data_IF_803000084559
#
_entry.id   IF_803000084559
#
_cell.length_a   1.000
_cell.length_b   1.000
_cell.length_c   1.000
_cell.angle_alpha   90.00
_cell.angle_beta   90.00
_cell.angle_gamma   90.00
#
_symmetry.space_group_name_H-M   'P 1'
#
loop_
_entity.id
_entity.type
_entity.pdbx_description
1 polymer ?
#
# COMPACT_ATOMS: atom_id res chain seq x y z
N UNK A 1 16.13 -32.91 16.20
CA UNK A 1 15.11 -33.38 15.49
C UNK A 1 14.53 -31.61 16.05
N UNK A 2 14.97 -30.23 15.74
CA UNK A 2 14.50 -28.88 16.05
C UNK A 2 14.87 -27.92 15.25
N UNK A 3 14.75 -27.83 14.00
CA UNK A 3 15.00 -26.61 12.83
C UNK A 3 14.08 -26.43 12.08
N UNK A 4 13.17 -27.41 11.79
CA UNK A 4 11.80 -26.94 11.31
C UNK A 4 10.93 -25.96 11.50
N UNK A 5 11.18 -25.66 12.35
CA UNK A 5 10.14 -24.62 13.19
C UNK A 5 10.32 -23.17 12.72
N UNK A 6 11.67 -22.67 12.72
CA UNK A 6 12.08 -21.11 12.96
C UNK A 6 11.43 -21.29 11.16
N UNK A 7 11.86 -22.18 10.02
CA UNK A 7 11.40 -21.74 8.58
C UNK A 7 10.21 -21.54 8.02
N UNK A 8 9.07 -22.18 8.85
CA UNK A 8 7.93 -21.70 8.55
C UNK A 8 7.35 -20.88 9.24
N UNK A 9 7.77 -20.18 10.55
CA UNK A 9 7.48 -18.65 11.04
C UNK A 9 7.77 -17.86 9.85
N UNK A 10 8.76 -18.15 9.72
CA UNK A 10 9.28 -16.78 8.91
C UNK A 10 8.90 -16.59 7.68
N UNK A 11 8.25 -17.71 7.43
CA UNK A 11 7.38 -17.83 5.68
C UNK A 11 6.06 -17.44 5.80
N UNK A 12 5.27 -17.53 7.00
CA UNK A 12 4.19 -17.02 7.83
C UNK A 12 4.65 -15.06 7.99
N UNK A 13 5.56 -14.46 8.25
CA UNK A 13 5.71 -13.50 8.59
C UNK A 13 6.06 -12.79 7.14
N UNK A 14 7.26 -13.12 5.86
CA UNK A 14 6.56 -13.08 5.17
C UNK A 14 5.54 -12.76 4.02
N UNK A 15 4.91 -13.78 4.29
CA UNK A 15 3.54 -13.51 3.76
C UNK A 15 2.50 -12.34 4.04
N UNK A 16 2.87 -12.40 5.85
CA UNK A 16 2.13 -11.90 6.07
C UNK A 16 2.51 -9.98 5.85
N UNK A 17 3.96 -9.77 5.53
CA UNK A 17 4.37 -8.69 5.40
C UNK A 17 3.99 -8.04 3.84
N UNK A 18 4.05 -8.99 3.05
CA UNK A 18 3.73 -8.84 1.38
C UNK A 18 2.24 -8.22 1.31
N UNK A 19 1.56 -9.52 1.95
CA UNK A 19 -0.26 -8.73 2.32
C UNK A 19 -0.20 -7.97 2.91
N UNK A 20 0.44 -7.06 3.94
CA UNK A 20 0.11 -5.35 4.57
C UNK A 20 0.76 -5.03 3.66
N UNK A 21 1.69 -5.04 2.60
CA UNK A 21 1.91 -3.63 1.77
C UNK A 21 0.97 -3.63 0.49
N UNK A 22 0.25 -5.06 0.14
CA UNK A 22 -0.41 -4.69 -1.07
C UNK A 22 -2.21 -4.18 -0.28
N UNK A 23 -2.12 -4.50 0.74
CA UNK A 23 -3.57 -3.70 1.13
C UNK A 23 -3.28 -2.53 1.24
N UNK A 24 -2.10 -1.32 1.72
CA UNK A 24 -1.51 -0.56 2.21
C UNK A 24 -1.09 0.16 0.68
N UNK A 25 -0.97 -0.41 -0.39
CA UNK A 25 -1.09 0.29 -1.78
C UNK A 25 -2.34 0.10 -2.47
N UNK A 26 -3.17 -0.60 -2.01
CA UNK A 26 -4.65 -0.06 -2.41
C UNK A 26 -4.98 1.04 -2.03
N UNK A 27 -5.07 1.11 -0.06
CA UNK A 27 -5.20 2.10 0.06
C UNK A 27 -4.91 4.21 0.20
N UNK A 28 -4.02 3.75 0.07
CA UNK A 28 -3.47 5.09 -0.79
C UNK A 28 -3.14 5.10 -2.39
N UNK A 29 -3.91 4.18 -2.70
CA UNK A 29 -4.58 4.22 -4.63
C UNK A 29 -5.83 5.30 -4.43
N UNK A 30 -6.17 5.97 -5.54
CA UNK A 30 -7.34 6.42 -6.04
C UNK A 30 -8.39 5.40 -5.48
N UNK A 31 -9.27 6.56 -4.30
CA UNK A 31 -10.27 5.89 -3.62
C UNK A 31 -11.87 5.40 -4.73
N UNK A 32 -11.35 4.41 -5.99
CA UNK A 32 -12.87 4.00 -6.62
C UNK A 32 -13.11 3.05 -5.87
N UNK A 33 -14.61 2.66 -6.09
CA UNK A 33 -15.23 1.68 -5.54
C UNK A 33 -15.13 0.07 -5.99
N UNK A 34 -14.12 0.04 -6.68
CA UNK A 34 -13.09 -1.47 -7.06
C UNK A 34 -11.91 -1.44 -5.69
N UNK A 35 -11.56 -0.16 -5.69
CA UNK A 35 -10.23 -0.61 -4.25
C UNK A 35 -10.90 -0.44 -3.18
N UNK A 36 -12.31 -0.07 -3.09
CA UNK A 36 -12.96 0.19 -1.78
C UNK A 36 -13.53 -1.32 -1.11
N UNK A 37 -14.35 -1.83 -2.33
CA UNK A 37 -14.76 -3.48 -2.58
C UNK A 37 -13.51 -4.01 -2.06
N UNK A 38 -12.57 -4.43 -2.50
CA UNK A 38 -11.13 -4.91 -2.33
C UNK A 38 -10.27 -4.54 -1.33
N UNK A 39 -11.06 -3.58 -0.46
CA UNK A 39 -10.27 -3.21 0.99
C UNK A 39 -11.05 -3.77 1.98
N UNK A 40 -12.48 -3.87 1.50
CA UNK A 40 -13.38 -4.38 2.38
C UNK A 40 -13.22 -6.32 2.81
N UNK A 41 -12.98 -6.32 1.39
CA UNK A 41 -12.76 -8.31 1.60
C UNK A 41 -11.71 -8.62 1.87
N UNK A 42 -10.95 -7.89 1.64
CA UNK A 42 -9.31 -7.68 2.63
C UNK A 42 -9.15 -7.99 3.98
N UNK A 43 -10.35 -7.23 4.60
CA UNK A 43 -10.14 -6.80 6.10
C UNK A 43 -9.87 -7.71 7.42
N UNK A 44 -10.68 -9.09 7.23
CA UNK A 44 -10.46 -10.22 8.01
C UNK A 44 -8.82 -10.72 7.77
N UNK A 45 -8.47 -10.62 6.56
CA UNK A 45 -6.69 -11.40 6.42
C UNK A 45 -5.90 -10.30 6.66
N UNK A 46 -6.43 -8.92 6.79
CA UNK A 46 -5.49 -7.79 6.86
C UNK A 46 -5.55 -8.37 8.73
N UNK A 47 -6.50 -8.20 9.78
CA UNK A 47 -6.18 -8.37 11.17
C UNK A 47 -5.61 -9.45 11.43
N UNK A 48 -5.14 -10.44 10.67
CA UNK A 48 -4.36 -11.86 10.94
C UNK A 48 -3.61 -11.80 10.36
N UNK A 49 -2.65 -10.91 9.70
CA UNK A 49 -1.65 -10.50 8.89
C UNK A 49 -1.14 -9.41 10.26
N UNK A 50 -1.84 -8.69 10.92
CA UNK A 50 -1.27 -7.99 11.67
C UNK A 50 -0.83 -8.91 13.12
N UNK A 51 -1.70 -9.62 13.34
CA UNK A 51 -1.70 -10.52 14.43
C UNK A 51 -0.16 -11.66 14.44
N UNK A 52 -0.33 -12.04 12.74
CA UNK A 52 0.94 -12.98 12.43
C UNK A 52 2.47 -11.45 12.81
N UNK A 53 1.97 -10.54 12.38
CA UNK A 53 3.62 -9.55 12.48
C UNK A 53 3.55 -8.83 13.70
N UNK A 54 3.20 -8.78 15.02
CA UNK A 54 3.12 -8.41 16.20
C UNK A 54 2.28 -7.42 16.48
N UNK A 55 1.76 -7.09 15.55
CA UNK A 55 1.33 -5.39 15.21
C UNK A 55 -0.08 -4.82 15.70
N UNK A 56 -0.42 -4.26 16.13
CA UNK A 56 -1.65 -3.86 17.06
C UNK A 56 -2.57 -3.49 15.88
N UNK A 57 -4.18 -3.81 15.84
CA UNK A 57 -4.82 -3.33 15.13
C UNK A 57 -5.10 -2.59 15.59
N UNK A 58 -5.66 -1.81 14.36
CA UNK A 58 -6.15 -0.37 15.05
C UNK A 58 -7.73 -0.08 15.46
N UNK A 59 -8.38 -1.37 15.48
CA UNK A 59 -9.91 -1.63 15.54
C UNK A 59 -10.77 -1.23 14.52
N UNK A 60 -12.34 -1.39 14.89
CA UNK A 60 -12.96 -0.70 13.67
C UNK A 60 -12.41 -0.81 12.40
N UNK A 61 -12.23 -1.96 11.46
CA UNK A 61 -11.63 -1.88 10.35
C UNK A 61 -12.87 -2.05 9.73
N UNK A 62 -13.72 -2.89 9.41
CA UNK A 62 -14.97 -2.59 8.79
C UNK A 62 -15.52 -2.13 9.21
N UNK A 63 -15.61 -1.37 10.07
CA UNK A 63 -16.79 -0.07 9.82
C UNK A 63 -16.14 1.40 9.68
N UNK A 64 -15.34 1.38 9.71
CA UNK A 64 -13.99 2.28 8.94
C UNK A 64 -13.85 2.35 7.36
N UNK A 65 -13.93 1.10 7.05
CA UNK A 65 -14.22 0.51 5.30
C UNK A 65 -15.76 0.91 4.80
N UNK A 66 -16.67 0.36 5.62
CA UNK A 66 -17.92 1.08 5.55
C UNK A 66 -18.78 2.10 5.55
N UNK A 67 -17.96 3.05 6.30
CA UNK A 67 -18.01 4.51 6.65
C UNK A 67 -17.52 5.25 5.29
N UNK A 68 -15.86 4.96 4.49
CA UNK A 68 -15.71 4.85 3.61
C UNK A 68 -16.44 4.49 2.23
N UNK A 69 -16.66 3.85 1.99
CA UNK A 69 -17.65 3.39 0.80
C UNK A 69 -18.70 3.93 0.81
N UNK A 70 -19.58 4.51 1.77
CA UNK A 70 -20.31 5.92 2.42
C UNK A 70 -19.79 6.78 1.77
N UNK A 71 -18.86 7.79 2.34
CA UNK A 71 -18.49 8.75 1.51
C UNK A 71 -17.37 8.56 0.49
N UNK A 72 -17.67 7.78 -0.67
CA UNK A 72 -16.44 7.54 -1.19
C UNK A 72 -16.73 8.59 -1.97
N UNK A 73 -17.73 9.41 -2.80
CA UNK A 73 -17.16 10.86 -3.74
C UNK A 73 -16.48 12.14 -2.77
N UNK A 74 -16.67 11.97 -1.35
CA UNK A 74 -16.14 12.71 -0.49
C UNK A 74 -14.28 12.14 -0.73
N UNK A 75 -14.64 11.39 -0.21
CA UNK A 75 -13.33 10.50 -0.39
C UNK A 75 -11.98 10.77 -1.86
N UNK A 76 -12.55 10.70 -3.40
CA UNK A 76 -12.39 11.31 -3.99
C UNK A 76 -11.45 12.59 -4.16
N UNK A 77 -13.00 13.16 -3.80
CA UNK A 77 -12.66 14.81 -3.82
C UNK A 77 -10.89 15.26 -2.88
N UNK A 78 -10.80 14.75 -1.76
CA UNK A 78 -9.82 14.44 -0.52
C UNK A 78 -8.80 14.11 -1.02
N UNK A 79 -8.84 12.73 -2.09
CA UNK A 79 -7.80 12.38 -2.59
C UNK A 79 -7.05 13.14 -3.76
N UNK A 80 -7.72 13.97 -4.28
CA UNK A 80 -7.31 14.54 -5.61
C UNK A 80 -6.52 15.86 -5.11
N UNK A 81 -7.06 16.49 -3.78
CA UNK A 81 -6.93 17.58 -2.99
C UNK A 81 -5.56 17.55 -2.03
N UNK A 82 -5.63 16.25 -1.58
CA UNK A 82 -4.15 15.87 -1.04
C UNK A 82 -2.91 15.32 -1.67
N UNK A 83 -3.51 14.61 -2.63
CA UNK A 83 -2.17 13.74 -3.27
C UNK A 83 -2.32 14.59 -4.88
N UNK A 84 -3.26 15.01 -5.71
CA UNK A 84 -2.74 15.67 -6.75
C UNK A 84 -2.80 16.80 -7.62
N UNK A 85 -3.71 17.31 -6.58
CA UNK A 85 -3.72 18.99 -7.18
C UNK A 85 -3.29 20.20 -5.89
N UNK A 86 -3.50 19.93 -4.97
CA UNK A 86 -2.98 20.35 -3.73
C UNK A 86 -1.83 20.64 -3.48
N UNK A 87 -1.04 19.13 -3.24
CA UNK A 87 -0.04 18.79 -3.17
C UNK A 87 0.53 18.93 -1.68
N UNK A 88 -0.34 18.58 -0.85
CA UNK A 88 -0.72 19.26 0.50
C UNK A 88 0.64 18.10 0.99
N UNK A 89 0.33 17.01 0.51
CA UNK A 89 1.26 15.49 1.04
C UNK A 89 1.27 14.86 -1.03
N UNK A 90 2.76 14.94 -1.42
CA UNK A 90 2.43 14.52 -2.45
C UNK A 90 3.00 13.45 -2.17
N UNK A 91 2.11 12.33 -3.49
CA UNK A 91 2.08 10.65 -3.13
C UNK A 91 3.74 10.10 -3.74
N UNK A 92 4.60 10.65 -4.42
CA UNK A 92 6.00 10.18 -4.82
C UNK A 92 6.75 10.89 -3.62
N UNK A 93 7.98 10.27 -3.30
CA UNK A 93 9.21 10.47 -2.07
C UNK A 93 9.79 11.39 -3.45
N UNK A 94 10.29 11.56 -4.60
CA UNK A 94 10.94 12.29 -5.28
C UNK A 94 10.07 13.70 -5.47
N UNK A 95 9.18 14.02 -4.54
CA UNK A 95 8.58 15.31 -4.05
C UNK A 95 8.68 16.00 -3.17
N UNK A 96 9.21 14.82 -2.12
CA UNK A 96 9.51 15.79 -0.47
C UNK A 96 11.22 15.81 -0.64
N UNK A 97 12.18 15.33 -1.63
CA UNK A 97 13.44 15.71 -1.60
C UNK A 97 13.54 16.78 -2.88
N UNK A 98 13.88 18.05 -2.03
CA UNK A 98 13.80 19.51 -2.31
C UNK A 98 15.07 19.86 -3.38
N UNK A 99 16.11 19.14 -3.59
CA UNK A 99 17.54 19.30 -4.22
C UNK A 99 18.06 18.35 -4.97
N UNK A 100 17.16 17.51 -5.48
CA UNK A 100 17.81 16.36 -7.22
C UNK A 100 16.56 15.89 -7.82
N UNK A 101 16.22 17.14 -8.62
CA UNK A 101 15.74 17.16 -9.91
C UNK A 101 16.60 16.17 -10.68
N UNK A 102 17.66 15.97 -10.96
CA UNK A 102 18.70 14.44 -11.25
C UNK A 102 19.09 13.68 -10.59
N UNK A 103 18.13 13.69 -9.48
CA UNK A 103 18.42 12.03 -8.61
C UNK A 103 17.07 11.64 -9.15
N UNK A 104 16.41 11.78 -9.36
CA UNK A 104 15.16 11.19 -10.10
C UNK A 104 14.25 10.07 -10.59
N UNK A 105 15.80 10.60 -12.20
CA UNK A 105 15.81 9.71 -12.98
C UNK A 105 16.64 8.67 -12.45
N UNK A 106 17.40 8.53 -11.51
CA UNK A 106 18.18 7.07 -11.25
C UNK A 106 17.57 6.87 -10.30
N UNK A 107 16.67 7.18 -9.67
CA UNK A 107 15.85 6.51 -8.44
C UNK A 107 14.55 5.69 -9.23
N UNK A 108 14.06 6.34 -10.15
CA UNK A 108 13.23 6.00 -11.27
C UNK A 108 13.52 4.28 -11.80
N UNK A 109 15.02 4.81 -12.39
CA UNK A 109 15.17 3.82 -13.22
C UNK A 109 16.16 2.41 -12.84
N UNK A 110 16.15 3.09 -11.01
CA UNK A 110 16.77 1.75 -10.09
C UNK A 110 15.32 0.77 -9.72
N UNK A 111 14.26 1.77 -9.33
CA UNK A 111 12.82 1.17 -8.93
C UNK A 111 12.77 0.23 -10.53
N UNK A 112 12.58 1.17 -11.64
CA UNK A 112 12.41 0.10 -12.86
C UNK A 112 13.54 -0.92 -13.05
N UNK A 113 13.99 -0.83 -12.85
CA UNK A 113 15.28 -2.39 -12.99
C UNK A 113 15.40 -3.04 -11.79
N UNK A 114 14.77 -2.80 -10.29
CA UNK A 114 14.07 -4.02 -10.06
C UNK A 114 12.62 -4.31 -10.04
N UNK A 115 11.98 -3.97 -10.68
CA UNK A 115 10.70 -4.58 -11.33
C UNK A 115 10.64 -5.51 -11.89
N UNK A 116 11.36 -5.27 -13.35
CA UNK A 116 11.72 -5.63 -14.55
C UNK A 116 12.86 -7.18 -14.02
N UNK A 117 13.50 -7.32 -12.96
CA UNK A 117 14.62 -8.45 -12.46
C UNK A 117 13.34 -9.37 -11.93
N UNK A 118 11.93 -8.86 -11.55
CA UNK A 118 11.23 -9.89 -10.86
C UNK A 118 9.87 -10.25 -12.16
N UNK A 119 10.63 -9.73 -13.62
CA UNK A 119 9.67 -9.87 -14.52
C UNK A 119 8.44 -8.84 -14.45
N UNK A 120 8.26 -8.06 -13.76
CA UNK A 120 7.37 -6.97 -13.83
C UNK A 120 7.55 -6.09 -14.69
N UNK A 121 6.28 -5.70 -15.56
CA UNK A 121 6.28 -4.07 -16.12
C UNK A 121 5.58 -3.05 -15.51
N UNK A 122 6.43 -2.15 -15.39
CA UNK A 122 5.42 -0.74 -14.66
C UNK A 122 4.96 -0.01 -16.21
N UNK A 123 3.63 -0.05 -15.54
CA UNK A 123 2.95 0.95 -16.78
C UNK A 123 3.39 2.20 -16.71
N UNK A 124 3.07 3.38 -17.85
CA UNK A 124 3.23 4.53 -17.90
C UNK A 124 2.50 5.11 -16.87
N UNK A 125 2.92 6.32 -15.79
CA UNK A 125 2.64 6.69 -15.07
C UNK A 125 1.18 7.49 -15.88
N UNK A 126 -0.29 7.89 -14.80
CA UNK A 126 -1.22 7.74 -15.16
C UNK A 126 -1.56 9.52 -14.47
#
# INVERSE_FOLDING_TARGET
MSERTDATTSLDEDAARAFLFAVMAVAFGYPSEENLMRLASSAADLEQALRTLGLESPGSLPEVLEDAAARHFDLQGLYNRLFVTGLAAPISETAYELDKSARRAAELADVQGFYRAFGLRIGAPV
#
